data_IF_021755938500
#
_entry.id   IF_021755938500
#
_cell.length_a   1.000
_cell.length_b   1.000
_cell.length_c   1.000
_cell.angle_alpha   90.00
_cell.angle_beta   90.00
_cell.angle_gamma   90.00
#
_symmetry.space_group_name_H-M   'P 1'
#
loop_
_entity.id
_entity.type
_entity.pdbx_description
1 polymer ?
#
# COMPACT_ATOMS: atom_id res chain seq x y z
N UNK A 1 8.34 -9.34 -41.10
CA UNK A 1 7.50 -9.83 -39.97
C UNK A 1 7.64 -9.03 -38.91
N UNK A 2 7.24 -8.30 -38.90
CA UNK A 2 7.20 -7.21 -36.96
C UNK A 2 6.57 -8.29 -35.80
N UNK A 3 7.55 -8.95 -35.34
CA UNK A 3 6.84 -9.76 -34.15
C UNK A 3 6.98 -8.54 -33.18
N UNK A 4 5.53 -8.73 -33.25
CA UNK A 4 4.94 -8.49 -31.99
C UNK A 4 5.65 -8.98 -30.54
N UNK A 5 6.54 -8.06 -29.83
CA UNK A 5 6.85 -8.73 -28.55
C UNK A 5 6.13 -8.44 -27.73
N UNK A 6 5.07 -9.24 -27.14
CA UNK A 6 3.87 -9.25 -26.51
C UNK A 6 4.57 -8.77 -25.26
N UNK A 7 3.95 -7.63 -24.23
CA UNK A 7 5.02 -7.10 -23.56
C UNK A 7 4.45 -7.80 -22.44
N UNK A 8 5.09 -8.63 -22.05
CA UNK A 8 4.97 -10.05 -20.80
C UNK A 8 5.25 -9.28 -19.26
N UNK A 9 4.54 -8.38 -18.55
CA UNK A 9 4.70 -7.90 -17.70
C UNK A 9 4.76 -8.62 -16.32
N UNK A 10 5.02 -8.18 -15.14
CA UNK A 10 5.34 -9.16 -14.72
C UNK A 10 3.76 -9.34 -13.23
N UNK A 11 3.69 -10.67 -13.75
CA UNK A 11 2.21 -10.75 -12.69
C UNK A 11 2.56 -10.72 -11.19
N UNK A 12 3.16 -11.08 -10.55
CA UNK A 12 3.68 -10.21 -8.98
C UNK A 12 3.74 -8.37 -9.30
N UNK A 13 4.36 -8.11 -9.67
CA UNK A 13 4.17 -6.71 -9.58
C UNK A 13 2.77 -6.03 -10.08
N UNK A 14 2.23 -6.29 -10.84
CA UNK A 14 0.69 -6.38 -10.85
C UNK A 14 -0.37 -6.29 -9.99
N UNK A 15 0.31 -7.68 -9.39
CA UNK A 15 -0.67 -7.81 -8.18
C UNK A 15 -0.10 -7.33 -6.79
N UNK A 16 1.04 -6.79 -6.52
CA UNK A 16 1.55 -6.40 -5.61
C UNK A 16 1.01 -4.49 -6.07
N UNK A 17 0.87 -4.10 -7.09
CA UNK A 17 0.13 -2.58 -6.89
C UNK A 17 -1.25 -2.78 -7.05
N UNK A 18 -1.83 -3.59 -7.88
CA UNK A 18 -3.22 -3.99 -7.18
C UNK A 18 -3.31 -4.13 -5.84
N UNK A 19 -2.93 -4.76 -4.79
CA UNK A 19 -3.38 -5.02 -3.37
C UNK A 19 -2.94 -3.50 -2.59
N UNK A 20 -1.72 -2.66 -3.08
CA UNK A 20 -1.06 -1.54 -2.64
C UNK A 20 -2.62 -0.45 -2.70
N UNK A 21 -3.37 -0.75 -3.64
CA UNK A 21 -4.26 0.42 -4.07
C UNK A 21 -5.79 -0.10 -3.35
N UNK A 22 -5.97 -1.01 -3.31
CA UNK A 22 -7.05 -1.69 -2.51
C UNK A 22 -6.63 -1.46 -0.94
N UNK A 23 -5.82 -1.65 -0.30
CA UNK A 23 -5.13 -0.71 0.79
C UNK A 23 -5.38 0.35 0.95
N UNK A 24 -4.81 1.34 -0.01
CA UNK A 24 -5.22 2.88 0.22
C UNK A 24 -6.89 3.06 0.30
N UNK A 25 -7.51 2.88 -0.27
CA UNK A 25 -8.90 2.51 -0.79
C UNK A 25 -9.36 2.63 0.67
N UNK A 26 -9.33 1.10 1.31
CA UNK A 26 -9.46 0.64 2.89
C UNK A 26 -9.45 1.66 3.69
N UNK A 27 -8.01 1.93 3.72
CA UNK A 27 -7.31 3.44 4.69
C UNK A 27 -8.40 4.53 4.42
N UNK A 28 -8.76 4.86 3.22
CA UNK A 28 -9.51 6.36 3.32
C UNK A 28 -11.36 6.16 3.51
N UNK A 29 -11.80 4.84 2.88
CA UNK A 29 -12.99 4.53 3.73
C UNK A 29 -12.99 4.10 5.09
N UNK A 30 -12.02 3.67 6.05
CA UNK A 30 -12.01 3.35 6.95
C UNK A 30 -11.83 4.88 8.13
N UNK A 31 -11.36 5.95 7.85
CA UNK A 31 -10.61 6.95 8.25
C UNK A 31 -11.78 7.69 8.23
N UNK A 32 -12.76 7.77 7.07
CA UNK A 32 -13.63 8.73 7.01
C UNK A 32 -15.03 8.12 7.67
N UNK A 33 -14.98 6.66 8.35
CA UNK A 33 -16.25 6.31 8.69
C UNK A 33 -15.75 6.25 10.56
N UNK A 34 -15.08 6.62 10.69
CA UNK A 34 -14.40 6.44 11.94
C UNK A 34 -14.51 8.43 12.66
N UNK A 35 -14.55 9.12 11.59
CA UNK A 35 -13.99 10.88 11.67
C UNK A 35 -12.47 10.71 12.06
N UNK A 36 -11.80 9.97 11.88
CA UNK A 36 -10.25 10.37 11.99
C UNK A 36 -9.61 10.98 11.38
N UNK A 37 -10.60 11.88 10.40
CA UNK A 37 -9.95 12.85 8.63
C UNK A 37 -9.32 14.22 9.87
N UNK A 38 -9.48 14.29 11.18
CA UNK A 38 -9.49 15.44 11.97
C UNK A 38 -7.53 15.77 12.38
N UNK A 39 -7.16 14.60 12.42
CA UNK A 39 -6.15 13.65 13.32
C UNK A 39 -4.80 13.89 12.06
N UNK A 40 -5.20 14.42 10.79
CA UNK A 40 -4.17 14.57 9.97
C UNK A 40 -3.17 15.66 10.00
N UNK A 41 -2.93 16.82 11.37
CA UNK A 41 -2.39 17.57 11.70
C UNK A 41 -0.95 16.79 12.09
N UNK A 42 -0.99 15.59 12.71
CA UNK A 42 0.47 15.12 13.45
C UNK A 42 1.37 14.53 12.43
N UNK A 43 2.43 15.21 12.32
CA UNK A 43 3.61 14.25 11.41
C UNK A 43 3.55 12.80 11.67
N UNK A 44 3.00 12.24 12.82
CA UNK A 44 3.14 10.27 12.87
C UNK A 44 2.18 10.20 11.54
N UNK A 45 0.73 10.85 12.22
CA UNK A 45 0.13 10.35 11.47
C UNK A 45 -0.29 10.50 9.44
N UNK A 46 0.95 11.60 9.15
CA UNK A 46 0.94 11.71 7.94
C UNK A 46 1.99 10.60 7.09
N UNK A 47 2.92 10.56 8.32
CA UNK A 47 3.81 9.26 7.78
C UNK A 47 3.54 8.28 7.59
N UNK A 48 2.39 7.59 8.56
CA UNK A 48 2.10 6.73 8.62
C UNK A 48 0.72 6.35 7.39
N UNK A 49 0.24 7.29 7.17
CA UNK A 49 -0.99 7.15 6.47
C UNK A 49 -0.74 7.37 5.08
N UNK A 50 0.01 8.57 4.84
CA UNK A 50 0.87 8.44 3.67
C UNK A 50 2.56 8.23 3.00
N UNK A 51 3.03 8.73 4.11
CA UNK A 51 4.54 7.74 3.63
C UNK A 51 4.96 6.41 3.47
N UNK A 52 4.19 5.62 4.09
CA UNK A 52 4.28 3.80 3.95
C UNK A 52 3.65 3.70 2.80
N UNK A 53 2.29 3.97 2.53
CA UNK A 53 1.43 3.88 1.47
C UNK A 53 2.03 3.97 0.47
N UNK A 54 2.76 5.25 0.33
CA UNK A 54 3.43 5.68 -1.24
C UNK A 54 4.90 4.87 -1.39
N UNK A 55 5.73 5.02 -0.16
CA UNK A 55 6.92 4.02 -0.22
C UNK A 55 6.45 2.40 -0.92
N UNK A 56 5.09 1.68 -0.44
CA UNK A 56 4.63 0.39 -1.47
C UNK A 56 4.06 0.70 -2.47
N UNK A 57 3.70 1.82 -3.07
CA UNK A 57 3.61 2.41 -4.64
C UNK A 57 4.74 1.95 -5.16
N UNK A 58 5.22 3.07 -4.87
CA UNK A 58 6.43 2.91 -5.53
C UNK A 58 7.41 1.63 -5.33
N UNK A 59 7.33 0.83 -4.61
CA UNK A 59 7.86 -0.74 -4.66
C UNK A 59 7.20 -1.48 -5.46
N UNK A 60 5.76 -1.26 -5.62
CA UNK A 60 4.80 -2.10 -6.58
C UNK A 60 5.39 -1.67 -7.67
N UNK A 61 5.35 -0.09 -8.53
CA UNK A 61 5.88 0.01 -9.94
C UNK A 61 7.22 -0.27 -9.96
N UNK A 62 8.17 0.10 -9.00
CA UNK A 62 9.59 -0.51 -9.38
C UNK A 62 9.86 -1.81 -9.93
N UNK A 63 8.98 -2.61 -8.67
CA UNK A 63 8.72 -4.22 -9.27
C UNK A 63 7.77 -4.45 -10.84
N UNK A 64 7.07 -4.19 -11.12
CA UNK A 64 6.47 -4.18 -12.53
C UNK A 64 7.88 -3.58 -13.42
N UNK A 65 8.52 -2.76 -13.32
CA UNK A 65 9.39 -2.26 -14.54
C UNK A 65 10.52 -2.97 -14.36
N UNK A 66 10.92 -3.63 -13.32
CA UNK A 66 11.85 -4.54 -13.34
C UNK A 66 11.96 -6.30 -13.33
N UNK A 67 11.83 -6.24 -14.97
CA UNK A 67 11.35 -7.52 -15.52
C UNK A 67 12.61 -8.93 -15.46
N UNK A 68 13.68 -8.57 -14.99
CA UNK A 68 14.90 -9.75 -14.68
C UNK A 68 15.13 -9.67 -13.46
N UNK A 69 14.76 -8.74 -12.19
CA UNK A 69 15.43 -8.88 -11.24
C UNK A 69 14.89 -9.05 -10.16
N UNK A 70 15.08 -10.03 -9.38
CA UNK A 70 14.71 -10.69 -8.20
C UNK A 70 13.08 -10.55 -7.76
N UNK A 71 12.23 -11.10 -7.64
CA UNK A 71 10.80 -11.00 -7.31
C UNK A 71 10.85 -10.43 -6.07
N UNK A 72 12.11 -9.66 -5.34
CA UNK A 72 12.54 -9.29 -4.06
C UNK A 72 11.06 -7.97 -4.17
N UNK A 73 11.60 -7.17 -4.65
CA UNK A 73 10.68 -5.42 -5.05
C UNK A 73 9.21 -5.92 -4.85
N UNK A 74 8.66 -6.44 -5.97
CA UNK A 74 7.01 -6.75 -5.38
C UNK A 74 6.41 -7.59 -3.99
N UNK A 75 7.59 -8.91 -3.45
CA UNK A 75 7.18 -9.24 -2.17
C UNK A 75 7.37 -8.33 -1.35
N UNK A 76 8.20 -7.09 -1.25
CA UNK A 76 8.35 -6.04 -0.25
C UNK A 76 6.90 -5.25 -0.42
N UNK A 77 6.43 -4.77 -1.67
CA UNK A 77 5.42 -4.31 -1.50
C UNK A 77 4.20 -4.69 -1.04
N UNK A 78 4.07 -6.10 -1.30
CA UNK A 78 2.92 -7.14 -0.76
C UNK A 78 3.48 -7.15 1.03
N UNK A 79 4.39 -7.09 0.75
CA UNK A 79 5.11 -6.88 3.05
C UNK A 79 4.68 -6.36 3.18
N UNK A 80 5.19 -4.90 2.83
CA UNK A 80 4.70 -3.53 3.48
C UNK A 80 3.17 -3.53 3.34
N UNK A 81 2.55 -3.45 2.68
CA UNK A 81 1.22 -3.36 2.56
C UNK A 81 0.11 -3.62 3.54
N UNK A 82 0.56 -5.23 4.25
CA UNK A 82 0.43 -5.98 5.17
C UNK A 82 0.54 -5.95 6.44
N UNK A 83 1.86 -5.28 6.50
CA UNK A 83 2.17 -4.70 7.53
C UNK A 83 1.55 -3.63 8.16
N UNK A 84 1.35 -2.94 7.34
CA UNK A 84 0.86 -1.48 7.33
C UNK A 84 -0.67 -1.88 8.01
N UNK A 85 -1.58 -2.87 6.92
CA UNK A 85 -2.75 -2.91 6.91
C UNK A 85 -2.88 -3.79 9.07
N UNK A 86 -2.08 -4.57 9.82
CA UNK A 86 -1.67 -4.56 10.76
C UNK A 86 -1.40 -3.49 11.57
N UNK A 87 -0.39 -2.59 11.48
CA UNK A 87 0.03 -1.68 12.17
C UNK A 87 -1.14 -0.04 12.27
N UNK A 88 -1.24 0.07 11.59
CA UNK A 88 -2.81 0.63 11.21
C UNK A 88 -4.14 0.51 11.29
N UNK A 89 -4.47 -0.79 11.20
CA UNK A 89 -5.73 -1.19 11.63
C UNK A 89 -5.73 -1.69 12.87
N UNK A 90 -4.40 -2.18 14.10
CA UNK A 90 -4.31 -2.32 15.55
C UNK A 90 -4.65 -0.83 16.07
N UNK A 91 -4.38 0.25 15.33
CA UNK A 91 -4.27 1.40 16.20
C UNK A 91 -5.57 1.75 15.86
N UNK A 92 -6.82 1.63 14.66
CA UNK A 92 -7.58 1.87 14.94
C UNK A 92 -8.45 1.70 15.90
N UNK A 93 -8.94 0.23 15.94
CA UNK A 93 -9.19 -0.33 16.92
C UNK A 93 -8.71 -0.16 18.07
N UNK A 94 -7.69 0.65 18.64
CA UNK A 94 -7.17 0.96 20.01
C UNK A 94 -7.64 2.48 19.89
N UNK A 95 -8.14 3.40 19.17
CA UNK A 95 -8.74 4.85 19.17
C UNK A 95 -10.09 4.52 19.18
N UNK A 96 -10.75 3.35 18.23
CA UNK A 96 -12.06 2.96 18.72
C UNK A 96 -12.54 2.19 20.33
N UNK A 97 -11.66 1.59 20.96
CA UNK A 97 -11.83 1.21 21.84
C UNK A 97 -11.40 2.23 23.41
N UNK A 98 -10.39 3.73 23.16
CA UNK A 98 -10.21 4.58 23.94
C UNK A 98 -11.62 5.77 23.03
N UNK A 99 -12.12 6.05 22.42
CA UNK A 99 -13.02 7.09 22.31
C UNK A 99 -14.27 6.76 22.93
N UNK A 100 -14.61 5.53 23.56
CA UNK A 100 -15.61 5.05 24.04
C UNK A 100 -16.12 5.06 25.65
#
# INVERSE_FOLDING_TARGET
MDVEVEKKHSEYGIASLAITIIVIILWIAGLNIAGLTNYFSGYLFVFLFLGVPVAALILGIVGLIQKKRKKIFPILGIVFSILELFAVGSLFVLIMLYSQ
#
